data_IF_249445241360
#
_entry.id   IF_249445241360
#
_cell.length_a   1.000
_cell.length_b   1.000
_cell.length_c   1.000
_cell.angle_alpha   90.00
_cell.angle_beta   90.00
_cell.angle_gamma   90.00
#
_symmetry.space_group_name_H-M   'P 1'
#
loop_
_entity.id
_entity.type
_entity.pdbx_description
1 polymer ?
#
# COMPACT_ATOMS: atom_id res chain seq x y z
N UNK A 1 16.93 -1.81 32.33
CA UNK A 1 16.42 -1.73 30.73
C UNK A 1 17.43 -2.72 30.19
N UNK A 2 16.92 -4.23 30.32
CA UNK A 2 17.24 -5.10 30.08
C UNK A 2 17.45 -5.25 28.45
N UNK A 3 18.95 -6.75 28.11
CA UNK A 3 19.11 -6.47 26.65
C UNK A 3 17.88 -6.54 25.58
N UNK A 4 16.50 -7.06 26.46
CA UNK A 4 15.40 -7.04 25.84
C UNK A 4 14.97 -5.66 24.87
N UNK A 5 15.20 -4.83 25.89
CA UNK A 5 14.09 -3.53 25.51
C UNK A 5 14.89 -2.72 24.93
N UNK A 6 16.61 -3.06 24.29
CA UNK A 6 17.05 -2.50 23.35
C UNK A 6 16.95 -3.20 22.20
N UNK A 7 16.23 -4.45 21.96
CA UNK A 7 16.40 -5.05 20.58
C UNK A 7 15.07 -4.58 20.15
N UNK A 8 13.99 -4.46 20.57
CA UNK A 8 12.77 -3.69 20.44
C UNK A 8 12.52 -2.32 19.76
N UNK A 9 13.59 -1.54 19.97
CA UNK A 9 13.75 -0.25 20.25
C UNK A 9 13.70 0.50 18.52
N UNK A 10 12.80 1.35 17.91
CA UNK A 10 12.50 1.59 16.34
C UNK A 10 13.54 2.64 16.56
N UNK A 11 14.40 2.33 15.54
CA UNK A 11 15.43 3.61 15.43
C UNK A 11 15.29 4.66 14.41
N UNK A 12 15.76 6.05 14.65
CA UNK A 12 15.22 7.12 13.95
C UNK A 12 14.86 7.14 12.67
N UNK A 13 15.80 6.38 12.04
CA UNK A 13 15.35 6.44 10.71
C UNK A 13 13.78 5.73 9.96
N UNK A 14 13.71 4.61 11.03
CA UNK A 14 12.71 3.93 10.76
C UNK A 14 11.32 5.01 11.16
N UNK A 15 11.70 5.56 12.38
CA UNK A 15 10.67 6.61 12.90
C UNK A 15 10.26 7.11 12.07
N UNK A 16 11.30 8.36 11.48
CA UNK A 16 11.48 8.83 10.14
C UNK A 16 10.87 8.75 8.61
N UNK A 17 10.45 7.12 8.38
CA UNK A 17 10.26 6.46 7.60
C UNK A 17 8.51 6.40 7.61
N UNK A 18 8.21 5.95 9.27
CA UNK A 18 6.54 5.80 9.25
C UNK A 18 6.25 7.17 9.56
N UNK A 19 6.97 8.08 9.75
CA UNK A 19 6.56 9.92 9.83
C UNK A 19 6.41 10.16 8.76
N UNK A 20 7.31 9.83 7.67
CA UNK A 20 7.03 10.52 6.18
C UNK A 20 6.01 9.71 5.52
N UNK A 21 5.46 8.63 5.72
CA UNK A 21 4.31 8.01 4.82
C UNK A 21 3.53 8.52 5.56
N UNK A 22 3.35 8.41 6.71
CA UNK A 22 2.03 9.26 7.64
C UNK A 22 1.72 10.84 6.89
N UNK A 23 2.68 11.42 6.91
CA UNK A 23 2.38 12.89 6.22
C UNK A 23 2.20 12.61 4.57
N UNK A 24 2.44 12.16 3.87
CA UNK A 24 2.36 11.94 2.50
C UNK A 24 1.06 11.61 3.07
N UNK A 25 -0.04 10.20 3.24
CA UNK A 25 -1.10 10.02 3.03
C UNK A 25 -2.24 11.00 3.74
N UNK A 26 -1.70 11.41 4.91
CA UNK A 26 -2.21 12.50 5.52
C UNK A 26 -2.95 13.51 4.63
N UNK A 27 -1.39 14.24 4.04
CA UNK A 27 -1.69 15.20 2.50
C UNK A 27 -2.76 14.34 1.82
N UNK A 28 -2.52 13.27 1.05
CA UNK A 28 -3.51 12.82 0.35
C UNK A 28 -4.98 13.03 1.00
N UNK A 29 -4.92 12.10 1.63
CA UNK A 29 -6.89 12.01 2.65
C UNK A 29 -7.05 13.65 2.79
N UNK A 30 -6.19 14.63 3.28
CA UNK A 30 -6.81 16.03 2.95
C UNK A 30 -7.14 16.77 1.52
N UNK A 31 -6.39 16.55 0.65
CA UNK A 31 -6.52 16.83 -1.01
C UNK A 31 -7.61 16.52 -0.90
N UNK A 32 -8.03 15.00 -1.04
CA UNK A 32 -9.46 13.83 -1.42
C UNK A 32 -10.79 14.65 -0.84
N UNK A 33 -10.54 14.71 0.53
CA UNK A 33 -12.23 15.13 1.25
C UNK A 33 -12.15 16.86 0.80
N UNK A 34 -11.17 17.52 0.43
CA UNK A 34 -11.59 19.05 0.53
C UNK A 34 -11.78 19.23 -0.91
N UNK A 35 -11.17 18.52 -2.04
CA UNK A 35 -11.36 19.13 -3.13
C UNK A 35 -12.12 18.04 -4.60
N UNK A 36 -12.16 16.83 -3.29
CA UNK A 36 -13.19 15.89 -4.38
C UNK A 36 -12.66 15.85 -6.10
N UNK A 37 -11.47 15.33 -6.11
CA UNK A 37 -10.95 15.64 -7.99
C UNK A 37 -11.68 14.64 -8.72
N UNK A 38 -12.42 13.64 -8.24
CA UNK A 38 -13.25 13.15 -9.40
C UNK A 38 -12.64 11.89 -10.12
N UNK A 39 -12.93 12.80 -11.04
CA UNK A 39 -12.00 12.30 -12.54
C UNK A 39 -10.71 12.23 -12.74
N UNK A 40 -9.70 12.79 -11.71
CA UNK A 40 -8.54 13.09 -11.53
C UNK A 40 -7.43 12.37 -10.54
N UNK A 41 -8.26 11.93 -10.01
CA UNK A 41 -7.71 11.20 -8.57
C UNK A 41 -7.43 9.84 -9.04
N UNK A 42 -7.40 8.95 -10.24
CA UNK A 42 -6.82 8.26 -10.82
C UNK A 42 -5.14 8.43 -11.18
N UNK A 43 -5.31 9.89 -11.95
CA UNK A 43 -3.91 10.70 -12.25
C UNK A 43 -3.13 11.26 -11.09
N UNK A 44 -3.70 11.58 -10.36
CA UNK A 44 -3.07 12.09 -8.44
C UNK A 44 -2.22 10.66 -8.44
N UNK A 45 -2.80 9.87 -7.67
CA UNK A 45 -2.42 8.17 -7.37
C UNK A 45 -1.21 7.95 -7.95
N UNK A 46 -1.70 7.75 -9.12
CA UNK A 46 -0.45 7.17 -10.30
C UNK A 46 0.60 8.50 -10.20
N UNK A 47 0.56 8.84 -10.43
CA UNK A 47 1.89 10.34 -10.31
C UNK A 47 2.28 10.49 -8.78
N UNK A 48 1.53 9.97 -7.79
CA UNK A 48 2.49 9.91 -6.50
C UNK A 48 2.97 8.91 -6.21
N UNK A 49 2.40 7.49 -7.05
CA UNK A 49 3.24 6.44 -7.25
C UNK A 49 4.24 6.31 -7.74
N UNK A 50 4.58 7.11 -9.03
CA UNK A 50 5.73 6.78 -9.49
C UNK A 50 6.65 7.98 -8.74
N UNK A 51 6.45 9.21 -8.65
CA UNK A 51 7.24 9.62 -7.76
C UNK A 51 7.76 9.38 -6.57
N UNK A 52 6.77 8.74 -5.94
CA UNK A 52 7.37 7.83 -4.61
C UNK A 52 8.19 6.80 -5.24
N UNK A 53 8.05 5.68 -6.43
CA UNK A 53 8.59 4.58 -6.71
C UNK A 53 10.30 5.24 -7.15
N UNK A 54 10.48 6.72 -7.99
CA UNK A 54 11.73 7.37 -8.43
C UNK A 54 12.81 7.14 -7.10
N UNK A 55 11.77 7.91 -6.07
CA UNK A 55 12.60 8.11 -5.38
C UNK A 55 13.65 7.14 -4.32
N UNK A 56 12.81 6.07 -4.22
CA UNK A 56 13.16 4.90 -3.54
C UNK A 56 14.13 4.20 -4.48
N UNK A 57 13.84 4.33 -5.70
CA UNK A 57 14.26 3.28 -6.60
C UNK A 57 16.49 4.53 -6.70
N UNK A 58 16.22 5.80 -6.81
CA UNK A 58 17.35 6.86 -7.09
C UNK A 58 18.11 6.30 -5.66
N UNK A 59 17.34 6.41 -4.18
CA UNK A 59 18.11 6.18 -2.97
C UNK A 59 19.06 4.93 -3.02
N UNK A 60 18.26 3.65 -3.82
CA UNK A 60 18.33 2.36 -3.87
C UNK A 60 19.43 1.90 -4.70
N UNK A 61 20.01 2.97 -6.00
CA UNK A 61 20.22 2.43 -7.11
C UNK A 61 21.59 1.46 -7.38
N UNK A 62 22.55 1.70 -6.07
CA UNK A 62 23.79 0.69 -5.47
C UNK A 62 23.64 -0.20 -5.00
N UNK A 63 22.14 -0.76 -4.98
CA UNK A 63 21.83 -1.98 -4.21
C UNK A 63 20.88 -3.29 -5.05
N UNK A 64 21.46 -3.29 -5.79
CA UNK A 64 20.76 -4.17 -6.98
C UNK A 64 19.92 -5.22 -6.38
N UNK A 65 20.50 -6.15 -4.98
CA UNK A 65 19.66 -7.26 -4.41
C UNK A 65 18.80 -6.78 -3.55
N UNK A 66 18.41 -5.44 -3.16
CA UNK A 66 17.77 -4.82 -3.04
C UNK A 66 16.21 -4.24 -3.73
N UNK A 67 16.64 -3.58 -4.83
CA UNK A 67 15.69 -3.49 -6.10
C UNK A 67 15.09 -4.73 -6.62
N UNK A 68 15.53 -5.93 -6.63
CA UNK A 68 15.38 -7.22 -7.01
C UNK A 68 14.13 -7.65 -6.26
N UNK A 69 14.50 -7.39 -4.69
CA UNK A 69 13.49 -8.25 -3.39
C UNK A 69 12.05 -7.05 -3.78
N UNK A 70 12.40 -5.44 -3.54
CA UNK A 70 11.82 -4.59 -4.00
C UNK A 70 10.26 -4.82 -5.62
N UNK A 71 11.02 -5.58 -6.64
CA UNK A 71 10.54 -5.87 -7.61
C UNK A 71 9.50 -7.06 -7.30
N UNK A 72 9.61 -8.39 -6.63
CA UNK A 72 9.15 -9.21 -6.12
C UNK A 72 8.00 -8.76 -5.71
N UNK A 73 8.03 -7.81 -4.59
CA UNK A 73 7.37 -7.11 -3.53
C UNK A 73 6.46 -6.35 -4.21
N UNK A 74 6.51 -5.64 -5.43
CA UNK A 74 5.38 -4.75 -6.38
C UNK A 74 4.46 -5.67 -7.11
N UNK A 75 5.02 -6.61 -7.66
CA UNK A 75 4.47 -8.02 -8.47
C UNK A 75 3.92 -8.75 -6.96
N UNK A 76 3.74 -9.14 -5.94
CA UNK A 76 3.32 -9.76 -4.81
C UNK A 76 1.89 -9.21 -5.14
N UNK A 77 1.94 -7.62 -4.61
CA UNK A 77 1.18 -6.86 -3.82
C UNK A 77 0.21 -6.25 -4.96
N UNK A 78 0.78 -6.20 -6.56
CA UNK A 78 -0.10 -6.32 -8.11
C UNK A 78 -1.04 -7.40 -8.17
N UNK A 79 -0.46 -8.92 -7.72
CA UNK A 79 -1.07 -9.79 -7.89
C UNK A 79 -2.05 -10.08 -6.76
N UNK A 80 -1.78 -9.71 -5.19
CA UNK A 80 -2.73 -10.09 -4.33
C UNK A 80 -3.94 -9.21 -5.00
N UNK A 81 -3.96 -7.67 -5.09
CA UNK A 81 -4.53 -6.99 -5.54
C UNK A 81 -5.95 -7.55 -6.42
N UNK A 82 -4.77 -7.72 -7.79
CA UNK A 82 -5.39 -8.57 -8.78
C UNK A 82 -6.28 -9.97 -8.23
N UNK A 83 -6.08 -10.79 -7.68
CA UNK A 83 -6.91 -11.54 -7.07
C UNK A 83 -8.33 -11.23 -6.55
N UNK A 84 -7.52 -10.35 -5.38
CA UNK A 84 -8.59 -9.50 -4.20
C UNK A 84 -9.97 -9.05 -5.04
N UNK A 85 -9.69 -8.07 -6.32
CA UNK A 85 -10.35 -7.20 -6.88
C UNK A 85 -11.62 -8.56 -7.70
N UNK A 86 -10.70 -9.18 -8.76
CA UNK A 86 -11.61 -10.10 -9.61
C UNK A 86 -12.58 -11.25 -8.48
N UNK A 87 -12.17 -11.52 -7.42
CA UNK A 87 -13.07 -12.14 -6.20
C UNK A 87 -13.95 -11.23 -5.99
N UNK A 88 -14.01 -10.09 -5.58
CA UNK A 88 -14.70 -8.97 -4.83
C UNK A 88 -15.43 -8.82 -5.86
N UNK A 89 -14.86 -8.45 -7.22
CA UNK A 89 -16.23 -8.02 -8.37
C UNK A 89 -17.20 -8.89 -8.86
N UNK A 90 -16.47 -10.11 -8.81
CA UNK A 90 -17.68 -11.40 -9.33
C UNK A 90 -17.68 -11.87 -8.33
N UNK A 91 -17.94 -11.48 -6.80
CA UNK A 91 -18.86 -11.63 -5.97
C UNK A 91 -20.05 -10.71 -5.78
N UNK A 92 -19.51 -9.69 -6.40
CA UNK A 92 -20.36 -8.42 -6.33
C UNK A 92 -20.15 -7.92 -4.75
N UNK A 93 -19.48 -7.65 -4.61
CA UNK A 93 -19.21 -7.12 -2.89
C UNK A 93 -18.69 -5.84 -3.13
N UNK A 94 -18.16 -5.27 -4.17
CA UNK A 94 -17.62 -3.59 -4.75
C UNK A 94 -17.44 -4.34 -5.91
N UNK A 95 -17.21 -2.81 -6.77
CA UNK A 95 -17.29 -2.67 -7.75
C UNK A 95 -16.25 -1.06 -8.27
N UNK A 96 -15.00 -0.84 -9.26
CA UNK A 96 -15.17 0.21 -9.68
C UNK A 96 -15.68 0.55 -10.93
N UNK A 97 -16.35 1.74 -10.70
CA UNK A 97 -17.47 2.46 -11.67
C UNK A 97 -16.52 3.13 -12.85
N UNK A 98 -15.50 4.11 -12.39
CA UNK A 98 -14.57 5.01 -13.54
C UNK A 98 -12.76 4.17 -13.61
N UNK A 99 -12.81 3.86 -14.66
CA UNK A 99 -11.02 3.88 -15.12
C UNK A 99 -11.03 3.85 -16.94
N UNK A 100 -9.75 4.21 -17.13
CA UNK A 100 -9.33 4.09 -18.37
C UNK A 100 -9.73 3.24 -19.04
N UNK A 101 -9.62 1.74 -18.21
CA UNK A 101 -9.04 0.27 -18.81
C UNK A 101 -9.08 -0.49 -17.88
N UNK A 102 -9.86 -1.60 -17.93
CA UNK A 102 -10.09 -2.39 -16.82
C UNK A 102 -9.12 -3.90 -17.34
N UNK A 103 -8.64 -4.58 -16.55
CA UNK A 103 -8.35 -6.32 -16.69
C UNK A 103 -9.31 -6.76 -15.47
N UNK A 104 -10.29 -7.60 -16.27
CA UNK A 104 -11.13 -8.36 -15.66
C UNK A 104 -12.17 -7.10 -14.47
N UNK A 105 -12.00 -7.35 -13.51
CA UNK A 105 -12.61 -6.34 -12.52
C UNK A 105 -11.95 -4.79 -12.17
N UNK A 106 -10.51 -5.32 -12.44
CA UNK A 106 -9.26 -4.54 -11.61
C UNK A 106 -9.24 -3.47 -12.87
N UNK A 107 -8.98 -1.78 -12.29
CA UNK A 107 -8.37 -0.61 -13.27
C UNK A 107 -6.94 -0.92 -13.65
N UNK A 108 -5.81 -0.70 -14.54
CA UNK A 108 -4.72 -0.56 -14.70
C UNK A 108 -4.06 0.20 -14.09
N UNK A 109 -4.71 1.42 -13.74
CA UNK A 109 -4.24 2.52 -12.97
C UNK A 109 -3.79 1.79 -11.10
N UNK A 110 -5.20 0.96 -10.72
CA UNK A 110 -5.19 0.20 -9.76
C UNK A 110 -3.30 -1.02 -9.83
N UNK A 111 -3.34 -1.47 -10.34
CA UNK A 111 -2.17 -2.74 -10.90
C UNK A 111 -1.00 -1.62 -10.98
N UNK A 112 -1.02 -0.68 -11.37
CA UNK A 112 0.63 0.59 -11.38
C UNK A 112 0.54 0.57 -10.38
N UNK A 113 -0.81 1.22 -9.38
CA UNK A 113 -0.09 1.95 -8.11
C UNK A 113 0.13 0.58 -6.97
N UNK A 114 0.08 -0.71 -7.07
CA UNK A 114 -0.45 -1.67 -6.44
C UNK A 114 1.46 -1.84 -6.58
N UNK A 115 1.90 -2.06 -8.55
CA UNK A 115 2.95 -2.79 -8.35
C UNK A 115 4.17 -1.31 -7.71
N UNK A 116 3.91 -0.31 -8.24
CA UNK A 116 5.10 0.60 -7.56
C UNK A 116 4.82 1.06 -6.07
N UNK A 117 4.04 1.51 -5.32
CA UNK A 117 3.45 0.85 -4.49
C UNK A 117 4.31 0.67 -3.46
N UNK A 118 4.16 -1.14 -3.68
CA UNK A 118 4.45 -2.09 -3.42
C UNK A 118 5.74 -1.94 -3.57
N UNK A 119 6.56 -1.55 -4.57
CA UNK A 119 8.05 -1.41 -4.87
C UNK A 119 8.47 -0.43 -3.58
N UNK A 120 8.00 0.59 -4.04
CA UNK A 120 8.74 1.77 -3.41
C UNK A 120 8.69 1.35 -1.68
N UNK A 121 7.38 1.24 -1.01
CA UNK A 121 7.83 0.26 0.29
C UNK A 121 8.31 -0.75 0.72
N UNK A 122 8.84 -1.14 -0.22
CA UNK A 122 9.65 -2.41 0.77
C UNK A 122 10.65 -1.77 0.45
N UNK A 123 11.02 -0.84 -0.48
CA UNK A 123 12.71 -0.37 -0.10
C UNK A 123 12.51 0.63 1.37
N UNK A 124 11.53 0.99 1.89
CA UNK A 124 11.61 1.49 3.36
C UNK A 124 11.36 0.67 4.73
N UNK A 125 11.11 -0.75 3.95
CA UNK A 125 11.27 -1.98 5.19
C UNK A 125 12.70 -1.84 5.89
N UNK A 126 12.81 -2.15 7.26
CA UNK A 126 14.16 -2.41 8.00
C UNK A 126 15.04 -4.06 7.30
N UNK A 127 15.70 -3.83 7.62
CA UNK A 127 16.46 -4.80 7.02
C UNK A 127 16.16 -6.48 7.69
N UNK A 128 15.85 -6.22 8.86
CA UNK A 128 15.54 -7.68 10.01
C UNK A 128 14.30 -6.70 10.49
N UNK A 129 13.38 -8.10 10.77
CA UNK A 129 11.63 -8.11 11.08
C UNK A 129 12.26 -7.60 12.39
N UNK A 130 11.56 -5.98 12.66
CA UNK A 130 10.93 -5.60 13.85
C UNK A 130 9.75 -5.51 14.44
N UNK A 131 9.27 -5.88 15.25
CA UNK A 131 7.87 -6.03 15.49
C UNK A 131 7.26 -4.80 16.38
N UNK A 132 7.41 -4.05 16.83
CA UNK A 132 7.28 -2.60 16.65
C UNK A 132 6.94 -1.54 15.22
N UNK A 133 7.87 -1.74 15.12
CA UNK A 133 7.70 -1.06 13.60
C UNK A 133 6.65 -1.70 12.57
N UNK A 134 6.67 -3.23 12.49
CA UNK A 134 5.63 -3.68 11.43
C UNK A 134 4.37 -3.31 12.25
N UNK A 135 4.07 -3.28 13.65
CA UNK A 135 2.95 -2.99 13.87
C UNK A 135 2.28 -1.53 13.70
N UNK A 136 3.04 -0.83 13.75
CA UNK A 136 2.66 0.32 13.37
C UNK A 136 2.62 0.73 11.47
N UNK A 137 3.62 0.11 10.91
CA UNK A 137 3.50 -0.24 9.52
C UNK A 137 1.91 -0.38 9.32
N UNK A 138 2.01 -1.70 9.44
CA UNK A 138 0.55 -2.29 9.22
C UNK A 138 -0.65 -2.06 9.31
N UNK A 139 -1.02 -1.38 10.44
CA UNK A 139 -2.07 -0.12 10.52
C UNK A 139 -1.73 1.03 10.15
N UNK A 140 -0.85 1.46 9.93
CA UNK A 140 -0.39 3.04 9.04
C UNK A 140 -1.07 2.19 8.16
N UNK A 141 -0.92 1.57 7.51
CA UNK A 141 -1.19 1.28 5.43
C UNK A 141 -3.03 0.57 5.96
N UNK A 142 -3.25 0.12 6.74
CA UNK A 142 -4.61 -0.22 6.85
C UNK A 142 -5.72 0.61 7.15
N UNK A 143 -5.11 1.68 8.15
CA UNK A 143 -6.02 3.29 8.55
C UNK A 143 -6.32 3.79 6.71
N UNK A 144 -4.87 4.27 6.37
CA UNK A 144 -4.98 5.00 4.81
C UNK A 144 -4.92 4.28 3.24
N UNK A 145 -4.77 2.66 3.44
CA UNK A 145 -6.24 2.04 2.43
C UNK A 145 -7.39 2.38 2.58
N UNK A 146 -8.15 2.44 4.07
CA UNK A 146 -9.23 2.09 4.00
C UNK A 146 -9.77 3.64 3.80
N UNK A 147 -8.85 4.48 4.22
CA UNK A 147 -9.50 5.98 4.06
C UNK A 147 -9.40 6.53 2.34
N UNK A 148 -8.27 5.74 1.55
CA UNK A 148 -8.54 6.01 0.46
C UNK A 148 -9.69 5.18 0.15
N UNK A 149 -10.02 3.97 0.16
CA UNK A 149 -11.22 3.53 -0.11
C UNK A 149 -12.41 4.60 0.05
N UNK A 150 -12.38 5.04 1.27
CA UNK A 150 -13.68 5.75 1.29
C UNK A 150 -13.66 7.11 0.70
N UNK A 151 -12.41 7.50 0.20
CA UNK A 151 -12.15 8.41 -0.36
C UNK A 151 -12.69 8.39 -1.88
N UNK A 152 -12.36 7.15 -2.80
CA UNK A 152 -12.66 6.80 -4.16
C UNK A 152 -14.37 6.35 -3.83
N UNK A 153 -15.00 6.17 -2.75
CA UNK A 153 -16.33 5.86 -2.57
C UNK A 153 -16.96 7.66 -2.57
N UNK A 154 -16.57 8.36 -2.01
CA UNK A 154 -17.02 9.39 -1.98
C UNK A 154 -16.78 10.29 -3.14
N UNK A 155 -15.84 10.61 -4.23
CA UNK A 155 -15.79 10.46 -5.41
C UNK A 155 -16.47 9.80 -6.36
N UNK A 156 -17.55 9.08 -6.04
CA UNK A 156 -18.12 8.42 -7.08
C UNK A 156 -17.18 7.27 -7.97
N UNK A 157 -15.92 6.78 -7.65
CA UNK A 157 -15.42 5.63 -8.58
C UNK A 157 -15.78 4.80 -8.01
N UNK A 158 -15.80 4.23 -6.99
CA UNK A 158 -15.57 3.09 -6.21
C UNK A 158 -17.26 2.93 -5.23
N UNK A 159 -17.97 1.94 -5.55
CA UNK A 159 -18.95 1.31 -4.28
C UNK A 159 -19.19 0.04 -3.69
N UNK A 160 -19.44 -0.12 -2.87
CA UNK A 160 -19.48 -1.50 -1.92
C UNK A 160 -20.85 -1.82 -1.97
N UNK A 161 -21.17 -3.21 -1.62
CA UNK A 161 -22.48 -3.79 -2.28
C UNK A 161 -22.59 -5.18 -1.21
N UNK A 162 -23.59 -5.50 -1.09
CA UNK A 162 -23.64 -6.86 -0.06
C UNK A 162 -23.36 -7.26 1.16
N UNK A 163 -23.40 -5.88 1.98
CA UNK A 163 -23.35 -5.51 3.67
C UNK A 163 -21.21 -5.72 3.13
N UNK A 164 -20.71 -5.31 2.33
CA UNK A 164 -18.62 -4.79 2.13
C UNK A 164 -18.79 -3.55 2.61
N UNK A 165 -18.04 -3.46 3.46
CA UNK A 165 -17.78 -1.93 3.72
C UNK A 165 -16.61 -1.57 4.77
N UNK A 166 -16.72 -0.10 5.08
CA UNK A 166 -15.27 -0.44 5.85
C UNK A 166 -14.50 -1.05 6.66
N UNK A 167 -15.29 -1.51 7.75
CA UNK A 167 -14.77 -2.58 8.61
C UNK A 167 -13.84 -3.75 7.72
N UNK A 168 -14.39 -4.27 6.66
CA UNK A 168 -14.36 -5.12 6.04
C UNK A 168 -12.68 -5.06 5.04
N UNK A 169 -13.17 -3.76 4.77
CA UNK A 169 -11.83 -3.21 3.74
C UNK A 169 -10.47 -3.01 4.60
N UNK A 170 -10.82 -2.49 6.14
CA UNK A 170 -9.62 -2.39 6.82
C UNK A 170 -8.90 -3.48 7.44
N UNK A 171 -10.10 -4.82 7.36
CA UNK A 171 -9.49 -6.16 7.94
C UNK A 171 -8.42 -6.49 6.54
N UNK A 172 -8.88 -6.18 5.59
CA UNK A 172 -8.65 -6.78 3.68
C UNK A 172 -7.20 -6.34 3.91
N UNK A 173 -6.91 -5.11 3.82
CA UNK A 173 -5.64 -4.20 4.16
C UNK A 173 -4.85 -4.85 5.32
N UNK A 174 -5.34 -4.98 6.32
CA UNK A 174 -4.33 -5.51 7.77
C UNK A 174 -4.11 -6.72 7.22
N UNK A 175 -4.85 -8.04 6.56
CA UNK A 175 -4.65 -9.09 5.53
C UNK A 175 -3.48 -9.02 5.00
N UNK A 176 -3.44 -8.15 4.09
CA UNK A 176 -2.63 -8.00 2.77
C UNK A 176 -0.86 -7.48 3.35
N UNK A 177 -1.31 -6.35 3.97
CA UNK A 177 -0.03 -5.93 5.05
C UNK A 177 0.49 -7.09 5.49
N UNK A 178 0.09 -7.82 6.23
CA UNK A 178 0.70 -8.72 7.13
C UNK A 178 0.97 -10.10 6.35
N UNK A 179 0.37 -10.37 4.98
CA UNK A 179 0.97 -11.44 4.13
C UNK A 179 2.12 -10.92 3.65
N UNK A 180 2.31 -9.42 3.48
CA UNK A 180 3.28 -8.71 2.46
C UNK A 180 4.73 -8.65 3.48
N UNK A 181 4.48 -8.41 4.81
CA UNK A 181 5.36 -8.78 5.93
C UNK A 181 5.88 -9.90 5.91
N UNK A 182 5.05 -10.83 6.34
CA UNK A 182 5.99 -12.37 6.21
C UNK A 182 6.70 -12.53 4.60
N UNK A 183 5.95 -12.17 3.49
CA UNK A 183 7.18 -12.42 2.60
C UNK A 183 8.03 -11.73 2.47
N UNK A 184 8.24 -10.35 2.54
CA UNK A 184 9.80 -9.93 2.87
C UNK A 184 10.53 -10.60 3.66
N UNK A 185 9.86 -10.78 5.37
CA UNK A 185 11.07 -11.24 6.05
C UNK A 185 10.95 -12.56 6.46
N UNK A 186 10.30 -13.80 5.88
CA UNK A 186 10.67 -15.20 5.66
C UNK A 186 10.68 -15.79 4.28
N UNK A 187 10.00 -15.29 3.39
CA UNK A 187 10.33 -16.04 2.35
C UNK A 187 11.24 -15.49 1.35
N UNK A 188 11.95 -14.33 1.27
CA UNK A 188 12.79 -13.18 0.71
C UNK A 188 13.68 -13.07 1.39
N UNK A 189 13.84 -13.81 2.94
CA UNK A 189 15.09 -13.25 3.33
C UNK A 189 16.78 -13.51 3.21
N UNK A 190 16.93 -14.51 1.98
CA UNK A 190 17.56 -14.62 1.54
C UNK A 190 18.08 -13.95 0.11
N UNK A 191 17.57 -13.19 -0.52
CA UNK A 191 17.56 -11.93 -1.56
C UNK A 191 18.15 -11.31 -1.11
#
# INVERSE_FOLDING_TARGET
MDAKDAQESISLREKVNLMNIFVLFSALGFIFSTFQPRDFIWLILVECSILWFLIEVYHNRNNPGALKKAAIMGLSLALVGFVAENVGGTLGLWGILESVLFIGYMPIEVILICFLVGFAWSLYLPGEFNKNYSLYDVLLFSIFGTLGEIALVNNGIMQYNDGWGTPFVFAGYLMVWVLLHITNYKVLQDF
#
